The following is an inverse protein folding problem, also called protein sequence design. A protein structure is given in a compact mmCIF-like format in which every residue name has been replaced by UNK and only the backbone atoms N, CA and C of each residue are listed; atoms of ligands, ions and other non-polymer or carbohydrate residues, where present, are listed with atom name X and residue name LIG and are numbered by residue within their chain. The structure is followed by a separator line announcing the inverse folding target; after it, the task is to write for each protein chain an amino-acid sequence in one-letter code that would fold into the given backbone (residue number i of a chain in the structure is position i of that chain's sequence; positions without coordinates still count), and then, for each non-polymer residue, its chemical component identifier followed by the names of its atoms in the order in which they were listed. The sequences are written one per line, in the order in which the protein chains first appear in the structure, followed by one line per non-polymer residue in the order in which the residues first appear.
data_IF_845204595583
#
_entry.id   IF_845204595583
#
_cell.length_a   1.000
_cell.length_b   1.000
_cell.length_c   1.000
_cell.angle_alpha   90.00
_cell.angle_beta   90.00
_cell.angle_gamma   90.00
#
_symmetry.space_group_name_H-M   'P 1'
#
loop_
_entity.id
_entity.type
_entity.pdbx_description
1 polymer ?
#
# COMPACT_ATOMS: atom_id res chain seq x y z
N UNK A 1 -45.60 -21.57 -22.82
CA UNK A 1 -44.87 -20.52 -22.14
C UNK A 1 -46.08 -21.15 -20.84
N UNK A 2 -44.74 -21.59 -19.54
CA UNK A 2 -45.36 -21.99 -18.18
C UNK A 2 -45.04 -21.01 -17.32
N UNK A 3 -45.80 -21.13 -16.38
CA UNK A 3 -45.68 -20.26 -15.05
C UNK A 3 -44.31 -19.91 -14.67
N UNK A 4 -43.30 -21.22 -14.83
CA UNK A 4 -41.88 -21.83 -14.31
C UNK A 4 -40.95 -20.75 -15.64
N UNK A 5 -41.45 -20.68 -16.77
CA UNK A 5 -40.78 -19.76 -17.53
C UNK A 5 -40.76 -18.56 -17.09
N UNK A 6 -41.92 -18.14 -16.85
CA UNK A 6 -42.10 -16.57 -16.66
C UNK A 6 -41.49 -15.97 -15.36
N UNK A 7 -41.76 -17.24 -14.39
CA UNK A 7 -40.83 -16.44 -12.90
C UNK A 7 -39.03 -16.54 -13.64
N UNK A 8 -38.53 -17.54 -13.78
CA UNK A 8 -37.33 -18.02 -14.81
C UNK A 8 -36.95 -16.35 -15.37
N UNK A 9 -37.64 -16.11 -16.05
CA UNK A 9 -37.54 -14.55 -16.68
C UNK A 9 -37.60 -13.36 -16.38
N UNK A 10 -38.22 -13.46 -15.28
CA UNK A 10 -38.70 -12.28 -14.23
C UNK A 10 -37.38 -12.25 -13.10
N UNK A 11 -36.97 -13.44 -12.73
CA UNK A 11 -35.62 -13.74 -11.89
C UNK A 11 -34.24 -13.09 -12.75
N UNK A 12 -34.30 -13.45 -13.89
CA UNK A 12 -32.84 -12.71 -14.34
C UNK A 12 -33.50 -11.53 -14.65
N UNK A 13 -34.29 -10.90 -15.10
CA UNK A 13 -34.23 -9.30 -15.55
C UNK A 13 -34.57 -8.89 -14.50
N UNK A 14 -35.03 -9.35 -13.15
CA UNK A 14 -34.62 -8.47 -12.07
C UNK A 14 -32.73 -8.37 -11.04
N UNK A 15 -32.42 -9.89 -11.51
CA UNK A 15 -31.01 -9.98 -11.24
C UNK A 15 -30.08 -9.00 -11.93
N UNK A 16 -30.19 -8.69 -13.38
CA UNK A 16 -29.08 -7.88 -14.10
C UNK A 16 -30.03 -6.59 -13.84
N UNK A 17 -31.07 -5.65 -13.49
CA UNK A 17 -31.32 -4.73 -12.97
C UNK A 17 -30.71 -4.80 -11.55
N UNK A 18 -30.31 -5.43 -10.80
CA UNK A 18 -29.67 -5.27 -9.53
C UNK A 18 -27.99 -5.17 -9.85
N UNK A 19 -27.71 -5.90 -10.04
CA UNK A 19 -26.10 -5.33 -10.97
C UNK A 19 -26.66 -4.41 -11.45
N UNK A 20 -26.88 -3.76 -12.23
CA UNK A 20 -26.92 -2.45 -12.91
C UNK A 20 -27.21 -1.26 -12.09
N UNK A 21 -28.12 -1.30 -11.04
CA UNK A 21 -28.04 -0.32 -9.87
C UNK A 21 -26.74 -0.50 -8.95
N UNK A 22 -26.58 -1.72 -8.70
CA UNK A 22 -25.47 -1.42 -8.38
C UNK A 22 -23.91 -0.81 -8.99
N UNK A 23 -24.17 -0.69 -10.18
CA UNK A 23 -22.94 -0.47 -11.10
C UNK A 23 -23.10 0.70 -11.35
N UNK A 24 -24.61 1.32 -11.30
CA UNK A 24 -24.37 3.13 -11.68
C UNK A 24 -24.45 3.81 -10.23
N UNK A 25 -24.52 3.05 -8.91
CA UNK A 25 -24.14 4.18 -8.16
C UNK A 25 -22.82 4.14 -7.79
N UNK A 26 -22.26 3.10 -7.93
CA UNK A 26 -20.83 2.87 -7.79
C UNK A 26 -19.79 3.97 -8.62
N UNK A 27 -20.13 3.88 -10.08
CA UNK A 27 -19.94 4.71 -10.93
C UNK A 27 -19.95 5.67 -10.36
N UNK A 28 -21.07 6.54 -10.48
CA UNK A 28 -21.50 7.85 -9.76
C UNK A 28 -20.37 8.13 -8.81
N UNK A 29 -20.51 7.72 -7.86
CA UNK A 29 -19.40 7.89 -6.79
C UNK A 29 -18.04 8.01 -7.28
N UNK A 30 -17.55 6.94 -7.99
CA UNK A 30 -16.68 7.35 -8.63
C UNK A 30 -15.96 8.47 -9.52
N UNK A 31 -16.70 8.76 -10.61
CA UNK A 31 -16.74 10.05 -11.02
C UNK A 31 -16.86 11.23 -10.53
N UNK A 32 -17.71 11.00 -9.50
CA UNK A 32 -17.73 12.82 -8.47
C UNK A 32 -16.24 12.33 -7.49
N UNK A 33 -15.66 11.44 -7.40
CA UNK A 33 -14.54 11.52 -6.43
C UNK A 33 -13.19 11.71 -7.22
N UNK A 34 -13.23 11.12 -8.52
CA UNK A 34 -11.95 10.92 -9.64
C UNK A 34 -11.20 12.83 -9.40
N UNK A 35 -12.07 13.97 -9.66
CA UNK A 35 -11.16 14.99 -9.73
C UNK A 35 -11.15 15.78 -8.61
N UNK A 36 -11.57 15.27 -7.02
CA UNK A 36 -12.13 16.05 -6.47
C UNK A 36 -11.34 15.61 -5.08
N UNK A 37 -10.77 14.37 -4.85
CA UNK A 37 -9.93 13.32 -4.36
C UNK A 37 -8.45 13.34 -4.69
N UNK A 38 -7.67 13.70 -3.93
CA UNK A 38 -6.23 13.70 -4.92
C UNK A 38 -5.76 12.03 -4.30
N UNK A 39 -6.53 10.97 -3.42
CA UNK A 39 -6.12 9.74 -3.54
C UNK A 39 -6.90 8.76 -4.22
N UNK A 40 -8.21 8.93 -4.53
CA UNK A 40 -9.06 7.93 -5.64
C UNK A 40 -8.43 7.83 -6.80
N UNK A 41 -7.87 8.62 -7.36
CA UNK A 41 -6.83 8.37 -8.77
C UNK A 41 -6.01 7.25 -8.80
N UNK A 42 -5.34 7.48 -7.21
CA UNK A 42 -3.83 6.55 -6.94
C UNK A 42 -4.58 4.55 -6.75
N UNK A 43 -5.59 4.61 -6.68
CA UNK A 43 -6.08 3.36 -6.22
C UNK A 43 -6.31 2.15 -7.63
N UNK A 44 -6.44 2.56 -8.45
CA UNK A 44 -6.63 1.78 -9.58
C UNK A 44 -5.84 0.50 -9.91
N UNK A 45 -4.34 0.82 -9.78
CA UNK A 45 -3.28 -0.11 -9.69
C UNK A 45 -3.23 -1.01 -8.75
N UNK A 46 -3.20 -0.74 -7.47
CA UNK A 46 -3.34 -1.49 -6.66
C UNK A 46 -4.30 -2.78 -6.23
N UNK A 47 -5.46 -2.01 -6.65
CA UNK A 47 -6.87 -3.06 -6.96
C UNK A 47 -6.32 -3.89 -7.89
N UNK A 48 -5.38 -3.70 -8.95
CA UNK A 48 -5.04 -4.32 -10.49
C UNK A 48 -3.72 -5.59 -9.20
N UNK A 49 -2.86 -5.00 -8.75
CA UNK A 49 -2.01 -5.91 -8.62
C UNK A 49 -2.66 -6.51 -7.22
N UNK A 50 -3.54 -6.36 -6.25
CA UNK A 50 -3.95 -7.06 -5.22
C UNK A 50 -4.93 -8.37 -5.87
N UNK A 51 -5.75 -7.92 -7.04
CA UNK A 51 -6.45 -9.10 -7.86
C UNK A 51 -5.07 -10.04 -8.67
N UNK A 52 -3.66 -9.78 -8.85
CA UNK A 52 -2.80 -10.37 -9.63
C UNK A 52 -2.31 -10.91 -8.21
N UNK A 53 -2.14 -10.75 -7.64
CA UNK A 53 -1.58 -11.38 -5.56
C UNK A 53 -2.39 -12.50 -5.71
N UNK A 54 -4.12 -12.85 -5.57
CA UNK A 54 -4.52 -13.33 -5.60
C UNK A 54 -4.76 -14.92 -6.14
N UNK A 55 -4.31 -14.54 -7.27
CA UNK A 55 -4.34 -15.24 -8.40
C UNK A 55 -2.43 -15.87 -8.49
N UNK A 56 -1.99 -15.50 -7.63
CA UNK A 56 -0.28 -15.87 -7.61
C UNK A 56 -0.35 -17.77 -7.85
N UNK A 57 0.96 -18.36 -8.47
CA UNK A 57 1.02 -19.18 -8.51
C UNK A 57 2.53 -19.62 -7.41
N UNK A 58 2.93 -20.68 -6.80
CA UNK A 58 3.93 -21.39 -6.44
C UNK A 58 4.90 -20.21 -6.11
N UNK A 59 5.58 -20.02 -7.59
CA UNK A 59 6.75 -19.09 -7.69
C UNK A 59 6.81 -17.74 -7.46
N UNK A 60 5.27 -17.09 -6.99
CA UNK A 60 4.82 -16.13 -7.14
C UNK A 60 4.01 -15.60 -8.66
N UNK A 61 3.72 -14.18 -8.29
CA UNK A 61 3.28 -13.46 -9.76
C UNK A 61 4.25 -12.48 -10.32
N UNK A 62 4.48 -12.40 -11.20
CA UNK A 62 4.78 -11.36 -12.32
C UNK A 62 3.97 -10.56 -12.94
N UNK A 63 4.55 -8.90 -12.50
CA UNK A 63 3.66 -7.82 -13.30
C UNK A 63 4.34 -7.16 -14.06
N UNK A 64 3.24 -6.94 -15.34
CA UNK A 64 3.84 -6.33 -16.52
C UNK A 64 2.94 -4.97 -16.72
N UNK A 65 3.11 -4.12 -16.99
CA UNK A 65 2.38 -2.75 -16.90
C UNK A 65 2.97 -1.90 -18.17
N UNK A 66 2.46 -1.59 -19.30
CA UNK A 66 2.36 -1.23 -20.04
C UNK A 66 1.37 0.42 -20.18
N UNK A 67 2.27 1.50 -20.37
CA UNK A 67 1.35 3.16 -20.60
C UNK A 67 1.74 3.64 -21.90
N UNK A 68 1.11 3.72 -22.40
CA UNK A 68 1.50 4.65 -23.74
C UNK A 68 0.01 6.20 -23.27
N UNK A 69 0.82 6.85 -24.31
CA UNK A 69 -0.87 7.59 -24.25
C UNK A 69 -2.09 7.81 -24.76
N UNK A 70 -1.99 6.86 -25.25
CA UNK A 70 -3.48 6.16 -26.09
C UNK A 70 -4.25 4.84 -24.67
N UNK A 71 -3.28 4.32 -24.22
CA UNK A 71 -3.37 3.42 -23.66
C UNK A 71 -2.78 2.46 -21.98
N UNK A 72 -3.83 2.10 -20.93
CA UNK A 72 -2.73 1.39 -19.99
C UNK A 72 -3.07 -0.41 -20.14
N UNK A 73 -1.91 -0.90 -20.30
CA UNK A 73 -2.19 -2.24 -20.21
C UNK A 73 -1.20 -3.07 -19.31
N UNK A 74 -2.38 -3.54 -18.45
CA UNK A 74 -1.87 -4.80 -17.01
C UNK A 74 -1.64 -6.05 -17.76
N UNK A 75 -0.57 -6.63 -17.09
CA UNK A 75 0.07 -7.60 -17.49
C UNK A 75 0.04 -8.47 -16.36
N UNK A 76 0.08 -9.90 -15.58
CA UNK A 76 0.31 -10.94 -14.78
C UNK A 76 -0.27 -12.50 -15.51
N UNK A 77 0.91 -12.93 -14.57
CA UNK A 77 1.25 -14.16 -14.76
C UNK A 77 0.57 -15.65 -14.10
N UNK A 78 -0.76 -14.87 -13.35
CA UNK A 78 -1.39 -15.92 -12.44
C UNK A 78 -2.01 -16.34 -13.09
N UNK A 79 -3.02 -17.71 -12.16
CA UNK A 79 -3.86 -18.58 -12.54
C UNK A 79 -4.56 -18.11 -13.74
N UNK A 80 -5.44 -19.01 -14.29
CA UNK A 80 -5.84 -19.27 -15.20
C UNK A 80 -7.72 -18.71 -14.60
N UNK A 81 -8.40 -18.00 -15.56
CA UNK A 81 -9.65 -17.52 -14.96
C UNK A 81 -10.71 -18.89 -14.61
N UNK A 82 -11.14 -18.79 -13.53
CA UNK A 82 -12.70 -19.84 -13.58
C UNK A 82 -13.88 -19.02 -13.97
N UNK A 83 -14.92 -19.79 -14.49
CA UNK A 83 -16.05 -19.19 -15.04
C UNK A 83 -16.86 -18.40 -13.73
N UNK A 84 -16.20 -18.53 -12.61
CA UNK A 84 -16.94 -17.67 -11.64
C UNK A 84 -15.77 -16.55 -11.13
N UNK A 85 -14.72 -16.44 -11.98
CA UNK A 85 -13.41 -15.61 -11.89
C UNK A 85 -14.09 -14.29 -13.30
N UNK A 86 -14.83 -15.02 -14.43
CA UNK A 86 -15.50 -14.51 -15.76
C UNK A 86 -16.74 -13.68 -15.16
N UNK A 87 -17.54 -14.18 -14.47
CA UNK A 87 -18.91 -13.86 -13.98
C UNK A 87 -18.90 -13.30 -13.41
N UNK A 88 -17.69 -12.87 -12.03
CA UNK A 88 -17.56 -11.84 -11.03
C UNK A 88 -16.91 -10.54 -11.89
N UNK A 89 -16.53 -10.43 -12.57
CA UNK A 89 -15.88 -9.39 -13.40
C UNK A 89 -17.27 -8.55 -13.73
N UNK A 90 -17.80 -9.59 -14.62
CA UNK A 90 -19.13 -8.79 -15.13
C UNK A 90 -20.14 -8.30 -14.54
N UNK A 91 -20.70 -9.18 -13.21
CA UNK A 91 -21.60 -9.00 -12.69
C UNK A 91 -21.16 -7.95 -11.31
N UNK A 92 -19.91 -7.85 -11.14
CA UNK A 92 -19.21 -6.79 -10.63
C UNK A 92 -20.03 -7.47 -8.58
N UNK A 93 -20.31 -8.83 -8.74
CA UNK A 93 -20.47 -9.59 -7.49
C UNK A 93 -19.14 -10.37 -6.90
N UNK A 94 -18.73 -10.33 -5.76
CA UNK A 94 -17.80 -10.96 -4.99
C UNK A 94 -18.69 -12.21 -4.04
N UNK A 95 -18.29 -13.33 -3.68
CA UNK A 95 -18.79 -14.06 -2.76
C UNK A 95 -17.76 -14.66 -1.71
N UNK A 96 -16.04 -13.80 -2.28
CA UNK A 96 -15.05 -14.31 -1.10
C UNK A 96 -15.09 -13.69 0.30
N UNK A 97 -15.43 -14.46 1.15
CA UNK A 97 -15.74 -13.63 2.65
C UNK A 97 -14.39 -13.70 3.20
N UNK A 98 -14.35 -12.58 4.18
CA UNK A 98 -12.75 -12.72 5.00
C UNK A 98 -13.01 -14.07 5.92
N UNK A 99 -12.81 -15.09 5.23
CA UNK A 99 -12.68 -16.82 6.39
C UNK A 99 -11.25 -16.15 7.23
N UNK A 100 -10.63 -16.13 8.28
CA UNK A 100 -9.80 -16.65 8.94
C UNK A 100 -9.20 -18.25 9.06
N UNK A 101 -8.40 -18.23 8.06
CA UNK A 101 -7.56 -19.63 8.53
C UNK A 101 -7.09 -19.83 9.25
N UNK A 102 -6.71 -21.28 9.91
CA UNK A 102 -6.04 -21.50 11.49
C UNK A 102 -5.04 -20.86 11.62
N UNK A 103 -3.69 -20.19 10.67
CA UNK A 103 -2.78 -19.37 10.65
C UNK A 103 -2.72 -17.84 10.81
N UNK A 104 -4.36 -17.55 10.97
CA UNK A 104 -4.25 -15.84 11.22
C UNK A 104 -4.38 -14.95 10.58
N UNK A 105 -3.61 -14.91 9.57
CA UNK A 105 -3.86 -13.99 7.97
C UNK A 105 -4.86 -14.27 7.09
N UNK A 106 -6.06 -13.12 7.09
CA UNK A 106 -6.82 -13.44 6.19
C UNK A 106 -6.16 -13.85 4.97
N UNK A 107 -7.36 -14.80 4.23
CA UNK A 107 -6.63 -15.23 3.16
C UNK A 107 -6.89 -13.89 1.74
N UNK A 108 -7.89 -13.53 2.32
CA UNK A 108 -8.13 -12.44 1.29
C UNK A 108 -8.14 -10.78 2.09
N UNK A 109 -7.27 -9.59 1.26
CA UNK A 109 -7.08 -8.48 2.27
C UNK A 109 -8.08 -7.46 1.91
N UNK A 110 -9.10 -7.53 1.24
CA UNK A 110 -10.24 -6.81 0.95
C UNK A 110 -11.49 -7.60 1.39
N UNK A 111 -12.51 -6.07 1.46
CA UNK A 111 -13.92 -6.42 1.05
C UNK A 111 -14.16 -6.27 0.07
N UNK A 112 -14.42 -7.69 -0.83
CA UNK A 112 -14.38 -7.60 -2.68
C UNK A 112 -15.31 -7.48 -3.20
N UNK A 113 -15.66 -6.77 -4.18
CA UNK A 113 -16.80 -6.53 -5.28
C UNK A 113 -16.78 -5.34 -5.67
N UNK A 114 -15.95 -3.97 -5.45
CA UNK A 114 -15.83 -2.61 -5.63
C UNK A 114 -14.64 -2.33 -6.15
N UNK A 115 -13.31 -3.33 -5.89
CA UNK A 115 -11.98 -2.91 -6.45
C UNK A 115 -11.73 -2.50 -7.74
N UNK A 116 -12.17 -4.22 -8.28
CA UNK A 116 -12.11 -4.02 -9.79
C UNK A 116 -13.00 -2.63 -10.21
N UNK A 117 -14.33 -2.14 -10.19
CA UNK A 117 -14.83 -0.78 -10.53
C UNK A 117 -13.69 0.10 -10.27
N UNK A 118 -13.38 0.28 -9.06
CA UNK A 118 -12.35 1.16 -9.27
C UNK A 118 -11.02 1.21 -10.30
N UNK A 119 -11.15 0.55 -11.07
CA UNK A 119 -9.79 0.51 -12.25
C UNK A 119 -10.66 1.40 -13.57
N UNK A 120 -12.04 1.23 -13.91
CA UNK A 120 -13.13 2.16 -14.55
C UNK A 120 -12.59 3.66 -14.36
N UNK A 121 -12.05 3.95 -13.33
CA UNK A 121 -11.81 5.36 -13.31
C UNK A 121 -10.00 5.76 -14.50
N UNK A 122 -9.38 4.71 -14.52
CA UNK A 122 -8.94 4.28 -16.31
C UNK A 122 -9.52 5.03 -17.34
N UNK A 123 -10.65 4.26 -17.33
CA UNK A 123 -11.32 3.93 -18.82
C UNK A 123 -12.55 3.50 -17.94
N UNK A 124 -13.30 3.78 -18.80
CA UNK A 124 -14.78 3.95 -18.56
C UNK A 124 -15.21 2.31 -19.35
N UNK A 125 -14.22 1.57 -19.90
CA UNK A 125 -14.04 0.62 -20.98
C UNK A 125 -13.35 -0.14 -20.64
N UNK A 126 -12.80 -1.24 -20.20
CA UNK A 126 -11.89 -2.35 -20.23
C UNK A 126 -12.42 -3.60 -21.26
N UNK A 127 -10.88 -4.06 -22.45
CA UNK A 127 -10.82 -4.93 -22.33
C UNK A 127 -10.04 -6.25 -21.47
N UNK A 128 -10.55 -7.52 -21.29
CA UNK A 128 -9.74 -8.43 -20.79
C UNK A 128 -9.77 -9.49 -21.45
N UNK A 129 -8.52 -9.93 -21.42
CA UNK A 129 -7.48 -10.96 -22.40
C UNK A 129 -7.27 -12.06 -21.07
N UNK A 130 -7.61 -12.92 -21.65
CA UNK A 130 -7.43 -14.68 -20.64
C UNK A 130 -7.41 -15.69 -21.10
N UNK A 131 -7.06 -16.25 -20.25
CA UNK A 131 -6.92 -17.93 -20.51
C UNK A 131 -8.16 -18.25 -19.28
N UNK A 132 -9.46 -19.19 -19.62
CA UNK A 132 -9.93 -19.87 -18.91
C UNK A 132 -9.57 -21.06 -18.77
N UNK A 133 -9.88 -21.96 -17.29
CA UNK A 133 -9.48 -23.18 -17.31
C UNK A 133 -10.85 -23.49 -16.08
N UNK A 134 -11.09 -24.90 -16.05
CA UNK A 134 -11.88 -25.44 -14.76
C UNK A 134 -11.17 -26.70 -15.12
N UNK A 135 -11.44 -27.94 -13.70
CA UNK A 135 -11.21 -28.49 -13.01
C UNK A 135 -10.97 -29.97 -14.81
N UNK A 136 -12.38 -29.51 -15.21
CA UNK A 136 -12.79 -30.57 -16.06
C UNK A 136 -12.69 -30.14 -17.66
N UNK A 137 -12.46 -29.16 -18.11
CA UNK A 137 -12.63 -28.40 -19.05
C UNK A 137 -11.49 -28.12 -19.77
N UNK A 138 -11.54 -28.01 -20.84
CA UNK A 138 -9.67 -27.54 -21.47
C UNK A 138 -9.63 -26.30 -21.73
N UNK A 139 -8.25 -25.60 -21.86
CA UNK A 139 -8.33 -24.18 -21.71
C UNK A 139 -8.81 -23.65 -23.12
N UNK A 140 -9.44 -22.69 -22.43
CA UNK A 140 -9.83 -21.61 -23.51
C UNK A 140 -9.48 -20.01 -23.72
N UNK A 141 -9.09 -19.38 -24.65
CA UNK A 141 -8.58 -18.29 -24.42
C UNK A 141 -10.24 -17.33 -25.09
N UNK A 142 -10.16 -16.19 -24.15
CA UNK A 142 -11.45 -15.56 -24.32
C UNK A 142 -11.40 -13.80 -24.16
N UNK A 143 -11.50 -12.95 -25.26
CA UNK A 143 -11.51 -11.46 -25.01
C UNK A 143 -12.87 -11.14 -24.22
N UNK A 144 -13.28 -10.51 -24.05
CA UNK A 144 -14.30 -10.17 -22.79
C UNK A 144 -14.28 -8.23 -22.73
N UNK A 145 -15.64 -7.55 -23.37
CA UNK A 145 -15.21 -6.08 -22.79
C UNK A 145 -16.27 -5.94 -21.84
N UNK A 146 -15.39 -4.98 -21.04
CA UNK A 146 -16.58 -4.67 -19.77
C UNK A 146 -16.92 -2.96 -19.96
N UNK A 147 -18.34 -2.74 -20.45
CA UNK A 147 -18.69 -1.08 -20.56
C UNK A 147 -19.79 -0.86 -19.65
N UNK A 148 -18.60 0.02 -19.28
CA UNK A 148 -19.50 1.04 -17.54
C UNK A 148 -19.53 2.65 -17.85
N UNK A 149 -20.16 2.93 -19.23
CA UNK A 149 -20.28 3.89 -19.84
C UNK A 149 -21.18 4.79 -19.58
N UNK A 150 -22.36 3.91 -19.42
CA UNK A 150 -23.92 4.58 -19.18
C UNK A 150 -24.16 5.40 -18.16
N UNK A 151 -25.02 5.81 -18.16
CA UNK A 151 -25.52 6.42 -17.32
C UNK A 151 -27.20 6.35 -16.69
N UNK A 152 -27.81 5.53 -17.97
CA UNK A 152 -29.30 5.23 -17.53
C UNK A 152 -29.02 3.40 -17.46
N UNK A 153 -29.97 2.76 -16.24
CA UNK A 153 -30.15 1.77 -16.28
C UNK A 153 -30.03 0.53 -17.03
N UNK A 154 -30.51 1.14 -18.38
CA UNK A 154 -30.81 0.36 -19.31
C UNK A 154 -29.56 0.33 -20.26
N UNK A 155 -28.82 1.41 -20.16
CA UNK A 155 -27.54 1.29 -21.12
C UNK A 155 -26.77 0.23 -20.64
N UNK A 156 -26.45 0.32 -19.12
CA UNK A 156 -25.41 -0.63 -18.30
C UNK A 156 -26.42 -1.93 -18.27
N UNK A 157 -27.69 -2.52 -18.48
CA UNK A 157 -28.04 -3.36 -17.86
C UNK A 157 -28.05 -4.50 -19.52
N UNK A 158 -27.80 -3.51 -20.88
CA UNK A 158 -27.73 -4.12 -22.18
C UNK A 158 -25.75 -4.18 -21.92
N UNK A 159 -25.30 -3.52 -21.52
CA UNK A 159 -23.80 -3.44 -21.60
C UNK A 159 -23.39 -4.96 -20.48
N UNK A 160 -24.19 -4.72 -19.65
CA UNK A 160 -23.84 -6.30 -18.77
C UNK A 160 -24.18 -7.74 -19.81
N UNK A 161 -25.30 -7.42 -20.43
CA UNK A 161 -25.72 -8.85 -21.08
C UNK A 161 -24.95 -8.90 -22.09
N UNK A 162 -24.15 -7.90 -23.03
CA UNK A 162 -23.73 -8.26 -23.74
C UNK A 162 -22.35 -9.09 -23.96
N UNK A 163 -22.02 -8.21 -22.59
CA UNK A 163 -20.61 -8.97 -21.95
C UNK A 163 -20.60 -10.35 -21.16
N UNK A 164 -21.98 -10.53 -21.05
CA UNK A 164 -22.51 -12.12 -20.75
C UNK A 164 -22.46 -13.20 -21.93
N UNK A 165 -22.93 -12.64 -22.45
CA UNK A 165 -23.16 -13.36 -24.45
C UNK A 165 -21.88 -13.42 -25.06
N UNK A 166 -20.71 -12.56 -24.75
CA UNK A 166 -19.02 -12.95 -25.09
C UNK A 166 -18.79 -13.92 -24.70
N UNK A 167 -19.65 -14.22 -23.67
CA UNK A 167 -18.19 -15.30 -22.96
C UNK A 167 -19.56 -16.80 -22.41
N UNK A 168 -20.91 -16.53 -22.95
CA UNK A 168 -21.29 -17.50 -23.02
C UNK A 168 -21.65 -18.85 -23.62
N UNK A 169 -20.88 -18.82 -24.48
CA UNK A 169 -20.05 -20.11 -25.87
C UNK A 169 -18.65 -20.11 -25.59
N UNK A 170 -18.23 -20.06 -24.72
CA UNK A 170 -16.62 -20.18 -24.46
C UNK A 170 -16.06 -21.82 -24.81
N UNK A 171 -16.92 -22.59 -24.83
CA UNK A 171 -17.15 -24.11 -25.57
C UNK A 171 -16.39 -24.48 -26.31
N UNK A 172 -17.58 -23.62 -27.35
CA UNK A 172 -17.45 -23.32 -28.76
C UNK A 172 -16.42 -22.83 -29.68
N UNK A 173 -15.76 -21.88 -28.41
CA UNK A 173 -14.15 -21.28 -28.68
C UNK A 173 -12.90 -22.52 -29.16
N UNK A 174 -12.00 -22.50 -30.19
CA UNK A 174 -11.10 -23.53 -29.84
C UNK A 174 -10.30 -23.95 -28.86
N UNK A 175 -9.93 -24.92 -28.53
CA UNK A 175 -9.13 -25.82 -27.30
C UNK A 175 -7.81 -24.97 -27.51
N UNK A 176 -7.39 -24.18 -26.39
CA UNK A 176 -5.93 -23.50 -26.42
C UNK A 176 -4.79 -24.17 -25.70
N UNK A 177 -4.79 -24.69 -26.96
CA UNK A 177 -3.18 -25.83 -26.56
C UNK A 177 -1.83 -25.26 -26.24
N UNK A 178 -1.42 -24.13 -26.57
CA UNK A 178 -0.34 -23.05 -25.75
C UNK A 178 -0.12 -22.83 -24.79
N UNK A 179 -1.30 -22.88 -24.05
CA UNK A 179 -1.09 -22.59 -22.86
C UNK A 179 0.15 -22.83 -21.87
N UNK A 180 0.81 -21.75 -21.67
CA UNK A 180 2.21 -21.74 -20.70
C UNK A 180 2.35 -21.22 -19.05
N UNK A 181 2.55 -21.95 -18.23
CA UNK A 181 2.12 -21.75 -16.75
C UNK A 181 3.51 -20.97 -16.63
N UNK A 182 3.00 -19.74 -16.22
CA UNK A 182 4.35 -18.60 -15.96
C UNK A 182 4.24 -17.56 -17.26
N UNK A 183 3.88 -17.72 -18.25
CA UNK A 183 3.35 -16.55 -19.07
C UNK A 183 2.47 -15.25 -18.56
N UNK A 184 2.35 -14.08 -19.12
CA UNK A 184 1.74 -13.69 -19.09
C UNK A 184 0.36 -13.58 -19.73
N UNK A 185 -0.77 -14.40 -19.24
CA UNK A 185 -1.52 -15.21 -19.74
C UNK A 185 -2.87 -14.25 -19.62
N UNK A 186 -2.98 -13.35 -18.57
CA UNK A 186 -4.05 -12.36 -18.40
C UNK A 186 -3.71 -10.78 -18.67
N UNK A 187 -4.16 -10.19 -19.71
CA UNK A 187 -4.41 -8.61 -19.85
C UNK A 187 -5.54 -7.93 -19.66
N UNK A 188 -5.16 -6.76 -19.04
CA UNK A 188 -6.41 -5.71 -19.11
C UNK A 188 -5.97 -4.24 -19.65
N UNK A 189 -6.72 -4.05 -20.97
CA UNK A 189 -6.60 -2.90 -21.49
C UNK A 189 -7.41 -1.85 -21.28
N UNK A 190 -7.20 -0.72 -20.84
CA UNK A 190 -7.69 0.66 -20.11
C UNK A 190 -7.47 1.87 -21.62
N UNK A 191 -8.27 1.73 -22.77
CA UNK A 191 -8.31 3.21 -23.75
C UNK A 191 -8.58 4.57 -22.62
N UNK A 192 -7.10 5.17 -22.89
CA UNK A 192 -7.54 5.91 -22.03
C UNK A 192 -7.93 7.76 -23.31
N UNK A 193 -9.18 7.82 -23.01
CA UNK A 193 -9.61 8.40 -24.56
C UNK A 193 -9.72 10.27 -23.89
N UNK A 194 -9.27 10.31 -22.45
CA UNK A 194 -9.25 12.03 -21.76
C UNK A 194 -8.31 12.03 -20.98
N UNK A 195 -8.48 13.37 -20.74
CA UNK A 195 -7.12 13.96 -19.48
C UNK A 195 -7.20 13.40 -18.33
N UNK A 196 -8.45 13.57 -18.20
CA UNK A 196 -9.02 12.22 -16.59
C UNK A 196 -7.99 10.87 -16.80
N UNK A 197 -8.37 10.14 -17.46
CA UNK A 197 -7.88 9.03 -17.63
C UNK A 197 -6.44 9.40 -17.35
N UNK A 198 -5.56 9.95 -18.56
CA UNK A 198 -4.44 10.02 -18.75
C UNK A 198 -3.98 10.60 -16.70
N UNK A 199 -4.58 11.51 -16.39
CA UNK A 199 -3.93 12.31 -15.25
C UNK A 199 -4.44 11.02 -13.93
N UNK A 200 -5.45 9.92 -14.41
CA UNK A 200 -5.84 9.20 -13.22
C UNK A 200 -4.32 7.40 -13.25
N UNK A 201 -3.89 7.81 -14.40
CA UNK A 201 -3.04 6.99 -14.86
C UNK A 201 -1.75 7.10 -14.55
N UNK A 202 -1.08 8.31 -14.67
CA UNK A 202 0.14 8.57 -14.33
C UNK A 202 0.30 8.70 -12.77
N UNK A 203 -1.36 9.41 -11.76
CA UNK A 203 -0.91 9.67 -10.87
C UNK A 203 -1.12 7.86 -9.43
N UNK A 204 -1.48 7.22 -10.17
CA UNK A 204 -1.53 5.51 -9.98
C UNK A 204 -0.15 4.71 -10.42
N UNK A 205 0.67 5.34 -11.34
CA UNK A 205 1.61 5.23 -11.38
C UNK A 205 2.82 5.86 -10.52
N UNK A 206 3.26 6.73 -10.50
CA UNK A 206 3.77 7.76 -9.94
C UNK A 206 3.37 7.58 -8.31
N UNK A 207 3.02 6.92 -7.70
CA UNK A 207 2.62 6.34 -6.53
C UNK A 207 3.16 4.93 -6.18
N UNK A 208 2.96 3.81 -7.60
CA UNK A 208 3.30 2.85 -7.43
C UNK A 208 4.81 2.60 -7.70
N UNK A 209 5.72 3.35 -7.78
CA UNK A 209 6.92 3.39 -8.09
C UNK A 209 7.99 3.69 -6.63
N UNK A 210 6.70 4.99 -6.02
CA UNK A 210 7.23 5.31 -4.86
C UNK A 210 6.62 3.83 -3.77
N UNK A 211 6.31 3.31 -3.81
CA UNK A 211 5.98 2.34 -2.22
C UNK A 211 6.04 0.62 -3.02
N UNK A 212 6.45 0.60 -4.38
CA UNK A 212 6.80 -0.59 -4.90
C UNK A 212 8.24 -0.99 -3.88
N UNK A 213 9.05 -0.34 -3.13
CA UNK A 213 10.13 -0.85 -2.21
C UNK A 213 9.28 -1.60 -1.48
N UNK A 214 8.50 -0.76 -0.72
CA UNK A 214 7.79 -1.57 0.64
C UNK A 214 6.85 -2.40 0.54
N UNK A 215 6.09 -2.44 -0.60
CA UNK A 215 5.04 -3.65 -1.10
C UNK A 215 5.60 -5.02 -1.58
N UNK A 216 6.45 -4.88 -2.10
CA UNK A 216 7.43 -6.01 -2.51
C UNK A 216 8.06 -6.90 -1.40
N UNK A 217 8.56 -5.92 -0.52
CA UNK A 217 8.70 -6.41 1.19
C UNK A 217 7.44 -7.06 1.85
N UNK A 218 6.35 -6.38 2.03
CA UNK A 218 5.57 -6.98 2.84
C UNK A 218 4.81 -7.70 2.07
N UNK A 219 4.56 -8.14 0.72
CA UNK A 219 4.08 -9.36 -0.29
C UNK A 219 4.64 -9.97 -1.21
N UNK A 220 5.26 -11.10 -0.21
CA UNK A 220 6.02 -12.21 -0.59
C UNK A 220 5.30 -12.31 -2.21
N UNK A 221 4.17 -12.71 -1.94
CA UNK A 221 3.66 -13.49 -3.06
C UNK A 221 4.26 -12.75 -4.62
N UNK A 222 4.36 -11.27 -4.26
CA UNK A 222 4.78 -10.84 -5.92
C UNK A 222 6.00 -10.84 -5.75
N UNK A 223 6.90 -11.63 -7.31
CA UNK A 223 7.85 -11.85 -7.59
C UNK A 223 8.47 -10.57 -7.97
N UNK A 224 7.90 -9.98 -9.00
CA UNK A 224 8.56 -8.79 -9.76
C UNK A 224 7.58 -7.75 -10.29
N UNK A 225 7.31 -6.68 -10.60
CA UNK A 225 7.01 -5.42 -11.53
C UNK A 225 7.60 -4.96 -12.45
N UNK A 226 7.13 -5.36 -13.42
CA UNK A 226 7.86 -4.63 -14.62
C UNK A 226 6.74 -2.92 -14.95
N UNK A 227 7.14 -1.73 -15.35
CA UNK A 227 6.89 -0.72 -15.54
C UNK A 227 7.87 -0.78 -17.47
N UNK A 228 6.81 -1.14 -18.18
CA UNK A 228 7.80 -1.00 -19.56
C UNK A 228 7.78 0.91 -19.76
N UNK A 229 6.93 1.62 -19.78
CA UNK A 229 7.18 3.12 -19.70
C UNK A 229 8.43 3.80 -19.50
N UNK A 230 8.48 3.48 -18.56
CA UNK A 230 9.80 4.09 -17.71
C UNK A 230 10.72 3.18 -17.88
N UNK A 231 11.03 1.82 -18.36
CA UNK A 231 11.77 0.83 -18.18
C UNK A 231 12.40 0.15 -16.88
N UNK A 232 11.77 0.67 -15.86
CA UNK A 232 11.55 0.01 -14.39
C UNK A 232 11.13 -1.17 -14.16
N UNK A 233 12.77 -2.25 -13.76
CA UNK A 233 12.11 -3.47 -13.07
C UNK A 233 12.35 -3.50 -11.70
N UNK A 234 11.35 -3.84 -11.04
CA UNK A 234 11.70 -3.30 -9.06
C UNK A 234 11.42 -5.14 -9.14
N UNK A 235 12.33 -5.81 -8.25
CA UNK A 235 12.80 -7.25 -8.05
C UNK A 235 13.15 -7.43 -6.65
N UNK A 236 12.37 -8.23 -5.98
CA UNK A 236 13.21 -8.00 -4.28
C UNK A 236 14.05 -9.28 -4.03
N UNK A 237 15.00 -9.17 -3.41
CA UNK A 237 15.95 -9.69 -3.41
C UNK A 237 15.58 -10.99 -2.54
N UNK A 238 15.89 -12.16 -2.61
CA UNK A 238 16.07 -13.75 -1.84
C UNK A 238 16.42 -13.65 -0.68
N UNK A 239 17.78 -12.83 -0.72
CA UNK A 239 18.55 -13.19 0.76
C UNK A 239 18.46 -12.26 1.29
N UNK A 240 17.87 -12.85 3.01
CA UNK A 240 17.75 -11.70 3.98
C UNK A 240 18.64 -12.04 4.80
N UNK A 241 19.41 -10.51 5.39
CA UNK A 241 20.41 -10.48 6.52
C UNK A 241 19.14 -10.27 7.61
N UNK A 242 19.46 -11.82 8.37
CA UNK A 242 18.85 -11.28 9.73
C UNK A 242 19.86 -11.22 10.93
N UNK A 243 19.64 -10.16 11.32
CA UNK A 243 20.24 -9.75 12.26
C UNK A 243 20.20 -10.30 13.47
N UNK A 244 18.86 -10.59 13.96
CA UNK A 244 18.51 -11.07 15.04
C UNK A 244 17.22 -12.49 14.81
N UNK A 245 15.99 -12.69 16.16
CA UNK A 245 14.76 -12.88 15.83
C UNK A 245 13.76 -12.32 15.14
N UNK A 246 14.01 -11.25 15.55
CA UNK A 246 13.04 -10.02 15.20
C UNK A 246 13.06 -9.21 14.44
N UNK A 247 14.59 -8.73 13.88
CA UNK A 247 15.54 -7.73 13.23
C UNK A 247 16.08 -8.15 11.94
N UNK A 248 15.29 -7.97 10.50
CA UNK A 248 16.39 -8.32 9.44
C UNK A 248 16.70 -7.09 8.42
N UNK A 249 17.27 -7.28 7.66
CA UNK A 249 17.57 -6.46 6.63
C UNK A 249 17.17 -6.99 5.56
N UNK A 250 16.42 -6.46 4.24
CA UNK A 250 15.99 -6.61 3.03
C UNK A 250 16.23 -5.89 2.25
N UNK A 251 16.66 -5.90 0.57
CA UNK A 251 17.00 -5.26 -0.72
C UNK A 251 15.94 -5.90 -1.20
N UNK A 252 15.28 -4.29 -1.70
CA UNK A 252 14.71 -4.14 -3.37
C UNK A 252 15.42 -3.72 -3.93
N UNK A 253 15.41 -4.13 -5.34
CA UNK A 253 16.22 -3.49 -6.27
C UNK A 253 15.28 -2.58 -7.48
N UNK A 254 15.72 -1.54 -8.20
CA UNK A 254 14.89 -1.11 -9.23
C UNK A 254 16.09 -0.64 -10.43
N UNK A 255 15.79 -1.56 -11.05
CA UNK A 255 17.12 -1.89 -12.58
C UNK A 255 16.29 -0.73 -13.67
N UNK A 256 16.71 -0.21 -13.89
CA UNK A 256 16.63 0.43 -15.53
C UNK A 256 17.27 -0.47 -16.40
N UNK A 257 16.41 -0.99 -17.15
CA UNK A 257 16.98 -1.67 -18.11
C UNK A 257 17.05 -0.89 -19.51
N UNK A 258 17.25 0.26 -19.72
CA UNK A 258 17.67 1.09 -20.90
C UNK A 258 18.86 1.93 -20.71
N UNK A 259 19.37 2.51 -19.33
CA UNK A 259 20.31 2.83 -19.24
C UNK A 259 21.27 1.78 -18.38
N UNK A 260 20.77 0.80 -17.91
CA UNK A 260 21.77 -0.19 -17.23
C UNK A 260 21.88 0.23 -15.92
N UNK A 261 21.16 0.88 -15.46
CA UNK A 261 21.79 1.45 -14.09
C UNK A 261 20.55 0.75 -12.93
N UNK A 262 21.36 0.80 -11.47
CA UNK A 262 20.36 -0.20 -10.67
C UNK A 262 20.62 0.85 -9.67
N UNK A 263 19.63 0.84 -8.74
CA UNK A 263 19.27 1.28 -7.59
C UNK A 263 18.50 0.40 -6.53
N UNK A 264 18.91 0.50 -5.03
CA UNK A 264 19.33 -0.23 -4.10
C UNK A 264 18.50 0.11 -3.23
N UNK A 265 17.46 -0.17 -2.86
CA UNK A 265 16.70 0.05 -1.76
C UNK A 265 16.58 -1.23 -0.15
N UNK A 266 17.62 -0.95 0.90
CA UNK A 266 17.83 -0.94 1.55
C UNK A 266 16.62 -0.75 2.70
N UNK A 267 16.55 -2.02 3.70
CA UNK A 267 14.84 -1.31 4.29
C UNK A 267 15.66 -2.61 5.96
N UNK A 268 15.33 -1.69 6.70
CA UNK A 268 15.47 -2.93 8.22
C UNK A 268 14.26 -3.04 8.60
N UNK A 269 14.00 -4.48 9.03
CA UNK A 269 12.54 -4.63 9.41
C UNK A 269 12.16 -5.71 10.34
N UNK A 270 11.82 -5.00 11.12
CA UNK A 270 11.23 -5.66 12.87
C UNK A 270 9.60 -6.29 12.93
N UNK A 271 9.37 -7.15 13.18
CA UNK A 271 8.34 -7.96 13.21
C UNK A 271 8.25 -8.64 14.25
N UNK A 272 6.93 -9.01 14.78
CA UNK A 272 6.46 -9.79 15.50
C UNK A 272 4.97 -10.64 14.82
N UNK A 273 4.78 -11.33 14.97
CA UNK A 273 3.72 -12.05 14.59
C UNK A 273 3.34 -12.06 13.48
N UNK A 274 2.30 -11.09 12.78
CA UNK A 274 1.61 -10.82 11.54
C UNK A 274 1.73 -9.05 11.43
N UNK A 275 2.58 -8.29 12.57
CA UNK A 275 2.98 -6.90 12.57
C UNK A 275 4.41 -7.05 11.82
N UNK A 276 5.10 -6.07 10.94
CA UNK A 276 6.14 -5.47 10.45
C UNK A 276 5.78 -4.31 10.75
N UNK A 277 7.14 -3.46 10.88
CA UNK A 277 7.45 -2.54 10.98
C UNK A 277 8.59 -2.18 9.76
N UNK A 278 8.70 -1.26 8.76
CA UNK A 278 10.07 -0.93 8.12
C UNK A 278 10.71 0.46 8.47
N UNK A 279 11.99 0.46 8.23
CA UNK A 279 12.62 1.74 8.15
C UNK A 279 13.73 1.84 7.40
N UNK A 280 13.61 2.58 5.98
CA UNK A 280 14.76 2.86 5.17
C UNK A 280 16.23 3.16 5.74
N UNK A 281 17.42 2.75 5.17
CA UNK A 281 18.79 2.46 5.53
C UNK A 281 19.51 2.70 4.43
N UNK A 282 20.44 3.10 4.70
CA UNK A 282 21.78 2.98 3.87
C UNK A 282 22.62 2.06 4.31
N UNK A 283 23.27 1.03 4.01
CA UNK A 283 24.29 0.41 4.90
C UNK A 283 25.59 0.22 3.73
N UNK A 284 26.30 0.54 4.57
CA UNK A 284 28.03 0.94 4.27
C UNK A 284 28.76 0.14 4.69
N UNK A 285 29.89 -0.29 4.82
CA UNK A 285 30.91 -1.46 4.93
C UNK A 285 30.74 -1.64 6.71
N UNK A 286 30.94 -0.64 7.53
CA UNK A 286 31.07 -0.50 9.14
C UNK A 286 29.92 0.01 9.60
N UNK A 287 28.83 1.09 9.03
CA UNK A 287 28.02 1.31 9.45
C UNK A 287 26.48 1.77 8.93
N UNK A 288 25.43 1.71 10.01
CA UNK A 288 24.27 1.84 8.99
C UNK A 288 23.53 2.94 9.47
N UNK A 289 22.84 4.01 8.43
CA UNK A 289 22.00 5.08 8.34
C UNK A 289 21.01 4.84 8.37
N UNK A 290 20.26 5.41 9.25
CA UNK A 290 18.72 5.61 8.83
C UNK A 290 18.79 6.87 7.45
N UNK A 291 17.73 6.07 6.76
CA UNK A 291 16.89 7.63 5.12
C UNK A 291 16.10 7.83 6.03
N UNK A 292 15.12 9.13 5.61
CA UNK A 292 13.96 9.55 5.42
C UNK A 292 13.16 9.02 4.88
N UNK A 293 12.08 8.57 5.29
CA UNK A 293 10.86 8.13 4.86
C UNK A 293 10.58 9.18 3.61
N UNK A 294 10.13 8.85 2.29
CA UNK A 294 9.31 9.61 1.71
C UNK A 294 8.04 10.41 2.19
N UNK A 295 8.06 11.68 1.50
CA UNK A 295 6.40 12.13 2.45
C UNK A 295 5.39 11.87 1.39
N UNK A 296 5.68 11.00 0.40
CA UNK A 296 4.58 10.43 -0.20
C UNK A 296 4.14 9.02 -0.01
N UNK A 297 5.39 8.27 0.49
CA UNK A 297 5.23 6.65 1.28
C UNK A 297 4.19 6.82 2.29
N UNK A 298 2.81 6.34 2.16
CA UNK A 298 1.87 5.93 2.60
C UNK A 298 2.59 5.23 4.28
N UNK A 299 1.68 5.97 5.49
CA UNK A 299 2.87 5.04 6.56
C UNK A 299 2.16 3.73 7.23
N UNK A 300 0.92 3.30 6.61
CA UNK A 300 0.21 2.35 6.80
C UNK A 300 -0.04 1.48 5.93
N UNK A 301 0.12 0.17 6.01
CA UNK A 301 -0.06 -1.22 5.40
C UNK A 301 -1.14 -1.97 5.54
N UNK A 302 -1.99 -2.34 4.74
CA UNK A 302 -2.85 -3.89 4.89
C UNK A 302 -2.06 -4.46 3.12
N UNK A 303 -1.14 -5.37 3.60
CA UNK A 303 -0.32 -5.75 2.54
C UNK A 303 0.22 -4.62 1.39
N UNK A 304 -0.93 -3.92 0.88
CA UNK A 304 -0.79 -2.98 0.14
C UNK A 304 -1.12 -1.57 0.66
N UNK A 305 -0.34 -0.73 -0.04
CA UNK A 305 -0.27 0.87 1.01
C UNK A 305 -1.81 1.27 1.04
N UNK A 306 -2.24 1.73 2.41
CA UNK A 306 -3.46 2.75 2.24
C UNK A 306 -3.18 4.18 2.27
N UNK A 307 -3.20 4.77 1.29
CA UNK A 307 -2.87 5.83 0.29
C UNK A 307 -4.08 6.90 0.92
N UNK A 308 -3.61 7.81 1.40
CA UNK A 308 -4.13 8.75 2.35
C UNK A 308 -3.01 8.98 3.94
N UNK A 309 -2.58 8.03 4.10
CA UNK A 309 -1.79 7.99 5.58
C UNK A 309 -0.47 8.99 5.53
N UNK A 310 -0.24 9.20 4.35
CA UNK A 310 1.35 9.84 4.06
C UNK A 310 1.37 10.67 5.28
N UNK A 311 0.57 11.76 5.53
CA UNK A 311 0.37 12.55 6.89
C UNK A 311 0.72 12.00 8.46
N UNK A 312 0.18 10.24 8.30
CA UNK A 312 0.20 9.85 9.39
C UNK A 312 1.39 9.39 10.42
N UNK A 313 1.70 10.74 10.79
CA UNK A 313 2.95 11.02 11.53
C UNK A 313 3.64 10.05 12.51
N UNK A 314 4.01 8.88 12.27
CA UNK A 314 4.85 7.82 12.83
C UNK A 314 6.14 8.27 11.91
N UNK A 315 7.22 7.50 12.76
CA UNK A 315 8.63 7.77 11.99
C UNK A 315 9.08 6.40 11.74
N UNK A 316 7.94 5.41 11.05
CA UNK A 316 8.50 4.19 10.74
C UNK A 316 7.02 3.95 9.96
N UNK A 317 7.05 2.90 8.68
CA UNK A 317 6.06 2.30 7.89
C UNK A 317 5.57 0.88 9.03
N UNK A 318 4.63 0.78 8.95
CA UNK A 318 3.69 -0.06 9.33
C UNK A 318 3.03 -0.86 8.61
N UNK A 319 3.23 -2.33 8.58
CA UNK A 319 2.09 -3.50 7.88
C UNK A 319 1.90 -4.35 8.77
N UNK A 320 0.37 -4.52 8.55
CA UNK A 320 -0.48 -5.88 9.02
C UNK A 320 -1.47 -5.81 8.44
N UNK A 321 -1.55 -7.47 7.58
CA UNK A 321 -2.72 -7.76 6.51
C UNK A 321 -4.02 -7.86 7.29
N UNK A 322 -4.19 -8.15 8.87
CA UNK A 322 -5.19 -8.05 9.50
C UNK A 322 -5.64 -6.81 10.19
N UNK A 323 -5.24 -5.50 9.72
CA UNK A 323 -5.52 -3.96 9.56
C UNK A 323 -7.17 -4.18 9.02
N UNK A 324 -8.02 -3.58 9.86
CA UNK A 324 -9.44 -3.02 9.26
C UNK A 324 -9.43 -1.95 8.46
N UNK A 325 -9.22 -1.79 7.44
CA UNK A 325 -9.31 -0.34 7.03
C UNK A 325 -10.46 0.58 6.58
N UNK A 326 -10.47 1.83 6.15
CA UNK A 326 -11.36 2.16 5.92
C UNK A 326 -11.97 2.09 4.64
N UNK A 327 -13.09 2.24 4.48
CA UNK A 327 -13.88 1.39 2.86
C UNK A 327 -12.92 2.03 1.55
N UNK A 328 -12.68 3.26 1.28
CA UNK A 328 -12.21 3.68 0.42
C UNK A 328 -10.49 3.45 0.68
N UNK A 329 -10.07 2.42 1.62
CA UNK A 329 -8.84 1.91 2.06
C UNK A 329 -7.78 3.00 2.43
N UNK A 330 -8.05 4.41 2.79
CA UNK A 330 -7.37 5.54 2.89
C UNK A 330 -6.96 5.67 4.27
N UNK A 331 -7.07 4.63 5.47
CA UNK A 331 -7.01 5.14 6.53
C UNK A 331 -7.59 3.48 7.62
N UNK A 332 -7.21 3.59 8.50
CA UNK A 332 -8.17 2.35 9.46
C UNK A 332 -8.99 3.27 11.01
N UNK A 333 -10.05 2.06 10.57
CA UNK A 333 -10.86 3.16 12.26
C UNK A 333 -10.53 3.03 13.64
N UNK A 334 -9.42 3.97 13.92
CA UNK A 334 -8.75 4.31 15.15
C UNK A 334 -9.83 5.26 16.22
N UNK A 335 -11.22 5.38 16.07
CA UNK A 335 -11.68 6.36 16.78
C UNK A 335 -12.56 5.46 17.69
N UNK A 336 -12.52 6.30 18.90
CA UNK A 336 -13.49 5.89 19.95
C UNK A 336 -14.81 6.01 20.47
N UNK A 337 -15.11 5.06 20.71
CA UNK A 337 -17.03 4.95 20.54
C UNK A 337 -17.25 4.49 21.55
N UNK A 338 -18.74 4.84 22.47
CA UNK A 338 -19.16 4.13 23.50
C UNK A 338 -19.31 2.42 23.64
N UNK A 339 -19.73 2.44 22.26
CA UNK A 339 -20.32 0.75 21.94
C UNK A 339 -19.14 0.53 21.43
N UNK A 340 -18.77 -0.72 22.03
CA UNK A 340 -17.61 -1.84 21.58
C UNK A 340 -17.62 -2.06 20.02
N UNK A 341 -16.81 -1.97 19.52
CA UNK A 341 -16.20 -2.45 18.09
C UNK A 341 -15.16 -3.00 17.96
N UNK A 342 -15.36 -4.63 17.56
CA UNK A 342 -13.76 -5.42 17.64
C UNK A 342 -13.20 -5.30 16.38
N UNK A 343 -13.62 -4.48 15.40
CA UNK A 343 -12.49 -4.12 14.55
C UNK A 343 -11.45 -3.07 14.80
N UNK A 344 -11.97 -1.92 15.21
CA UNK A 344 -11.52 -0.52 16.14
C UNK A 344 -10.52 -1.19 17.01
N UNK A 345 -11.12 -1.98 17.83
CA UNK A 345 -10.12 -2.91 19.24
C UNK A 345 -9.13 -3.62 18.77
N UNK A 346 -9.01 -4.32 17.44
CA UNK A 346 -7.98 -5.13 16.90
C UNK A 346 -6.98 -4.24 15.81
N UNK A 347 -7.53 -3.14 14.84
CA UNK A 347 -6.35 -2.04 14.47
C UNK A 347 -5.50 -1.25 16.07
N UNK A 348 -5.96 -0.88 17.18
CA UNK A 348 -5.37 -0.63 18.08
C UNK A 348 -4.44 -1.53 18.79
N UNK A 349 -5.12 -2.88 19.10
CA UNK A 349 -3.97 -3.71 19.29
C UNK A 349 -2.70 -3.70 18.14
N UNK A 350 -2.63 -3.94 17.26
CA UNK A 350 -1.94 -3.73 16.40
C UNK A 350 -1.37 -2.72 16.28
N UNK A 351 -1.71 -1.58 16.63
CA UNK A 351 -0.77 -0.23 16.72
C UNK A 351 -0.37 -0.70 18.23
N UNK A 352 -0.70 -1.12 19.08
CA UNK A 352 0.48 -1.27 20.04
C UNK A 352 1.37 -2.27 19.94
N UNK A 353 0.65 -2.86 19.18
CA UNK A 353 2.16 -4.01 19.04
C UNK A 353 3.56 -3.10 18.23
N UNK A 354 2.82 -2.35 16.99
CA UNK A 354 4.05 -1.77 16.01
C UNK A 354 4.75 -0.94 16.74
N UNK A 355 4.00 -0.23 17.94
CA UNK A 355 4.69 0.47 19.06
C UNK A 355 5.56 -0.06 19.62
N UNK A 356 5.15 -1.41 20.38
CA UNK A 356 6.23 -2.38 21.06
C UNK A 356 7.57 -2.58 19.87
N UNK A 357 7.45 -2.94 18.53
CA UNK A 357 8.48 -2.99 18.07
C UNK A 357 9.22 -2.00 17.44
N UNK A 358 8.85 -0.97 17.63
CA UNK A 358 9.15 0.32 17.36
C UNK A 358 10.13 0.69 18.75
N UNK A 359 10.00 0.25 19.50
CA UNK A 359 10.36 0.61 20.71
C UNK A 359 12.13 -0.53 20.56
N UNK A 360 12.16 -2.12 19.96
CA UNK A 360 13.01 -2.71 20.00
C UNK A 360 13.76 -2.16 18.96
N UNK A 361 13.44 -1.87 17.72
CA UNK A 361 14.05 -1.06 16.45
C UNK A 361 14.98 0.17 16.96
N UNK A 362 14.47 0.94 18.05
CA UNK A 362 14.88 2.17 18.52
C UNK A 362 16.07 1.25 19.32
N UNK A 363 15.54 0.83 20.41
CA UNK A 363 17.08 0.01 21.20
C UNK A 363 18.19 -0.41 20.59
N UNK A 364 17.77 -1.08 19.33
CA UNK A 364 18.63 -1.36 18.99
C UNK A 364 19.91 -0.86 18.07
N UNK A 365 18.88 0.28 16.93
CA UNK A 365 20.02 0.79 16.67
C UNK A 365 20.54 2.23 17.38
N UNK A 366 20.12 2.66 18.45
CA UNK A 366 20.94 2.96 19.57
C UNK A 366 21.93 2.07 20.14
N UNK A 367 21.55 0.92 20.53
CA UNK A 367 22.83 0.10 21.04
C UNK A 367 23.98 0.02 20.16
N UNK A 368 23.75 -0.37 18.72
CA UNK A 368 24.26 -0.93 17.06
C UNK A 368 24.97 0.72 16.80
N UNK A 369 24.77 1.50 17.55
CA UNK A 369 25.33 2.89 16.78
C UNK A 369 25.09 3.36 15.63
N UNK A 370 23.58 2.91 15.02
CA UNK A 370 23.38 3.31 13.94
C UNK A 370 23.56 5.21 14.01
N UNK A 371 23.74 5.46 12.68
CA UNK A 371 23.43 6.85 12.18
C UNK A 371 21.83 7.48 11.74
N UNK A 372 22.10 8.86 12.41
CA UNK A 372 20.51 9.65 12.01
C UNK A 372 19.26 9.38 12.46
N UNK A 373 19.48 8.69 13.78
CA UNK A 373 18.70 8.66 14.82
C UNK A 373 17.45 9.37 15.29
N UNK A 374 17.86 10.81 14.34
CA UNK A 374 16.60 11.99 15.32
C UNK A 374 15.54 11.44 14.04
N UNK A 375 15.91 10.99 13.01
CA UNK A 375 14.75 10.44 11.86
C UNK A 375 13.05 9.57 12.64
N UNK A 376 13.85 8.12 13.73
CA UNK A 376 13.29 7.80 14.34
C UNK A 376 12.15 9.07 15.32
N UNK A 377 12.73 9.91 15.69
CA UNK A 377 11.68 10.93 16.81
C UNK A 377 11.10 11.87 16.10
N UNK A 378 10.64 11.97 14.44
CA UNK A 378 10.00 12.30 13.77
C UNK A 378 8.70 12.09 14.07
N UNK A 379 7.78 11.91 15.21
CA UNK A 379 6.80 11.65 15.84
C UNK A 379 6.29 13.32 16.01
N UNK A 380 4.68 13.17 15.83
CA UNK A 380 3.68 14.81 16.39
C UNK A 380 2.50 14.09 16.31
N UNK A 381 1.91 14.95 16.89
CA UNK A 381 0.31 14.91 16.98
C UNK A 381 -0.36 14.95 15.70
N UNK A 382 -1.44 14.09 15.33
CA UNK A 382 -2.29 14.36 14.27
C UNK A 382 -2.61 15.36 14.09
N UNK A 383 -1.92 16.66 12.93
CA UNK A 383 -2.91 17.83 12.55
C UNK A 383 -3.93 18.09 11.56
N UNK A 384 -4.11 17.12 11.21
CA UNK A 384 -5.24 16.96 10.22
C UNK A 384 -6.63 16.19 10.46
N UNK A 385 -7.75 16.66 9.78
CA UNK A 385 -9.20 15.85 10.33
C UNK A 385 -8.92 14.82 9.88
N UNK A 386 -8.64 13.41 10.27
CA UNK A 386 -8.87 12.42 9.95
C UNK A 386 -10.33 12.07 10.66
N UNK A 387 -11.38 11.84 9.75
CA UNK A 387 -12.63 11.11 9.97
C UNK A 387 -12.40 10.00 10.76
N UNK A 388 -11.60 8.93 10.47
CA UNK A 388 -10.96 8.00 11.12
C UNK A 388 -10.03 7.76 12.60
N UNK A 389 -9.73 8.84 13.13
CA UNK A 389 -8.48 8.99 14.27
C UNK A 389 -9.50 9.38 15.50
N UNK A 390 -9.28 9.12 16.55
CA UNK A 390 -9.71 9.84 17.67
C UNK A 390 -7.71 10.17 18.23
N UNK A 391 -8.16 11.45 17.94
CA UNK A 391 -6.85 12.04 18.05
C UNK A 391 -6.43 12.31 19.87
N UNK A 392 -7.04 12.07 20.99
CA UNK A 392 -6.88 12.02 21.89
C UNK A 392 -6.23 10.59 22.83
N UNK A 393 -7.03 9.74 21.72
CA UNK A 393 -6.73 8.40 22.22
C UNK A 393 -5.13 8.25 20.93
N UNK A 394 -4.97 8.98 20.37
CA UNK A 394 -3.42 8.21 19.42
C UNK A 394 -2.54 9.18 20.29
N UNK A 395 -2.70 10.76 20.46
CA UNK A 395 -1.96 11.00 21.65
C UNK A 395 -1.26 10.72 22.85
N UNK A 396 -2.54 9.82 23.24
CA UNK A 396 -2.10 9.46 24.69
C UNK A 396 -1.49 7.85 24.73
N UNK A 397 -2.10 6.72 23.64
CA UNK A 397 -1.54 6.04 23.19
C UNK A 397 -0.47 5.64 22.59
N UNK A 398 -0.07 6.49 21.88
CA UNK A 398 0.57 6.30 20.72
C UNK A 398 2.26 7.48 20.88
N UNK A 399 1.45 9.06 20.76
CA UNK A 399 2.47 9.92 20.76
C UNK A 399 3.56 9.81 22.29
N UNK A 400 2.22 9.87 23.08
CA UNK A 400 3.26 10.75 24.40
C UNK A 400 3.79 8.98 25.05
N UNK A 401 3.58 8.06 24.82
CA UNK A 401 4.78 6.22 24.99
C UNK A 401 5.98 6.91 24.46
N UNK A 402 6.23 7.46 23.02
CA UNK A 402 6.90 7.03 22.25
C UNK A 402 8.02 8.35 22.63
N UNK A 403 7.23 9.28 22.74
CA UNK A 403 8.44 10.75 23.26
C UNK A 403 8.53 10.39 24.67
N UNK A 404 8.04 9.67 25.82
CA UNK A 404 8.89 9.33 26.65
C UNK A 404 10.02 9.14 26.58
N UNK A 405 10.03 7.94 25.70
CA UNK A 405 11.01 7.07 25.50
C UNK A 405 11.97 8.04 24.91
N UNK A 406 11.48 8.31 24.28
CA UNK A 406 12.52 9.58 23.13
C UNK A 406 13.61 10.00 24.34
N UNK A 407 12.83 10.95 25.56
CA UNK A 407 13.18 11.54 26.43
C UNK A 407 14.64 11.07 26.82
N UNK A 408 14.86 9.69 27.14
CA UNK A 408 15.55 9.40 28.19
C UNK A 408 16.44 8.43 27.29
N UNK A 409 16.18 7.90 26.38
CA UNK A 409 17.29 6.84 25.43
C UNK A 409 17.92 7.91 24.76
N UNK A 410 19.75 7.48 24.87
CA UNK A 410 20.75 8.03 23.77
C UNK A 410 20.52 8.41 22.30
N UNK A 411 19.41 9.28 22.06
CA UNK A 411 19.87 9.55 20.36
C UNK A 411 19.95 10.67 20.10
N UNK A 412 20.67 11.10 20.74
CA UNK A 412 21.24 12.76 20.31
C UNK A 412 22.28 12.52 19.92
N UNK A 413 23.14 13.01 19.28
CA UNK A 413 24.43 12.73 19.03
C UNK A 413 25.32 14.30 19.00
N UNK A 414 25.44 14.39 19.92
CA UNK A 414 26.40 15.67 20.60
C UNK A 414 27.41 15.82 20.28
N UNK A 415 28.10 17.60 20.14
CA UNK A 415 29.07 17.85 19.27
C UNK A 415 30.58 17.29 19.39
N UNK A 416 30.93 16.37 20.41
CA UNK A 416 31.88 15.68 20.78
C UNK A 416 31.87 14.16 20.29
N UNK A 417 30.58 13.76 19.33
CA UNK A 417 30.39 12.67 19.29
C UNK A 417 30.14 11.59 20.03
N UNK A 418 29.60 11.88 20.84
CA UNK A 418 28.76 10.50 21.77
C UNK A 418 27.09 10.19 21.31
N UNK A 419 26.46 9.72 22.17
CA UNK A 419 25.17 9.76 22.12
C UNK A 419 24.48 10.06 23.48
N UNK A 420 23.86 10.69 23.67
CA UNK A 420 23.39 11.34 24.60
C UNK A 420 22.08 11.47 24.53
N UNK A 421 21.05 11.03 25.75
CA UNK A 421 19.65 11.22 25.86
C UNK A 421 19.30 12.96 25.80
N UNK A 422 17.78 12.89 26.05
CA UNK A 422 17.76 14.32 26.40
C UNK A 422 17.37 14.58 27.67
N UNK A 423 16.92 13.93 28.77
CA UNK A 423 17.06 14.17 30.21
C UNK A 423 17.79 13.35 30.70
N UNK A 424 18.53 13.25 31.29
CA UNK A 424 19.34 12.03 32.37
C UNK A 424 18.79 11.89 33.36
N UNK A 425 19.62 11.26 33.88
CA UNK A 425 19.08 10.37 35.34
C UNK A 425 18.08 11.07 35.94
N UNK A 426 18.21 12.57 36.98
CA UNK A 426 17.89 13.17 37.48
C UNK A 426 16.45 13.74 37.18
N UNK A 427 15.98 13.62 35.62
CA UNK A 427 14.62 14.10 35.11
C UNK A 427 15.30 15.70 34.62
N UNK A 428 16.55 15.93 34.48
CA UNK A 428 16.91 17.03 34.12
C UNK A 428 17.49 16.88 32.49
N UNK A 429 17.27 18.60 31.85
CA UNK A 429 17.57 18.73 30.17
C UNK A 429 19.20 18.34 30.43
N UNK A 430 19.61 17.40 29.67
CA UNK A 430 21.03 16.98 29.25
C UNK A 430 21.71 17.16 28.09
N UNK A 431 20.56 17.25 27.14
CA UNK A 431 20.47 18.11 25.70
C UNK A 431 19.80 19.18 25.46
N UNK A 432 21.07 19.65 24.92
CA UNK A 432 20.23 21.28 24.64
C UNK A 432 20.16 21.49 22.66
N UNK A 433 19.15 22.57 22.92
CA UNK A 433 18.69 22.73 21.37
C UNK A 433 18.67 23.84 21.59
N UNK A 434 19.78 24.98 20.96
CA UNK A 434 19.68 26.31 20.19
C UNK A 434 18.03 26.41 19.14
N UNK A 435 17.39 27.25 20.05
CA UNK A 435 16.31 28.03 19.70
C UNK A 435 16.17 29.86 19.61
N UNK A 436 15.47 29.83 18.14
CA UNK A 436 15.22 31.46 17.89
C UNK A 436 14.20 31.02 16.42
N UNK A 437 13.66 32.25 16.37
CA UNK A 437 13.27 32.37 14.76
C UNK A 437 14.44 32.89 13.83
N UNK A 438 14.97 33.26 14.19
CA UNK A 438 16.36 33.35 13.21
C UNK A 438 17.05 32.32 12.91
N UNK A 439 17.55 32.14 11.41
CA UNK A 439 18.68 31.23 11.56
C UNK A 439 19.75 31.33 11.92
N UNK A 440 19.92 32.69 11.46
CA UNK A 440 21.61 33.48 12.33
C UNK A 440 22.02 33.56 13.43
N UNK A 441 20.39 33.42 14.41
CA UNK A 441 20.80 33.74 16.00
C UNK A 441 21.11 32.08 16.09
N UNK A 442 20.44 31.73 15.90
CA UNK A 442 20.13 29.94 16.68
C UNK A 442 21.59 29.31 16.32
N UNK A 443 22.54 29.71 14.88
CA UNK A 443 23.58 29.10 14.47
C UNK A 443 24.80 30.04 15.22
N UNK A 444 24.78 31.32 15.96
CA UNK A 444 25.67 31.97 16.90
C UNK A 444 25.36 31.54 17.79
N UNK A 445 23.70 31.16 18.82
CA UNK A 445 24.17 30.76 19.83
C UNK A 445 24.42 28.95 19.75
N UNK A 446 24.29 28.17 19.02
CA UNK A 446 24.98 26.93 18.47
C UNK A 446 26.87 27.54 18.87
N UNK A 447 27.14 28.10 18.04
CA UNK A 447 28.50 28.15 18.17
C UNK A 447 28.95 28.64 18.85
N UNK A 448 28.70 29.52 20.11
CA UNK A 448 28.81 29.87 21.40
C UNK A 448 28.84 29.18 22.58
N UNK A 449 27.66 28.50 22.47
CA UNK A 449 27.14 27.26 23.35
C UNK A 449 28.16 26.03 22.82
N UNK A 450 28.95 25.85 22.17
CA UNK A 450 29.97 24.22 21.70
C UNK A 450 31.06 24.83 22.00
N UNK A 451 31.38 25.88 22.21
CA UNK A 451 32.97 26.22 22.68
C UNK A 451 33.02 25.95 24.15
N UNK A 452 31.75 26.27 24.98
CA UNK A 452 31.86 25.96 26.33
C UNK A 452 30.72 24.52 26.71
N UNK A 453 30.06 23.94 25.96
CA UNK A 453 29.32 23.12 26.13
C UNK A 453 28.86 21.69 25.46
N UNK A 454 30.15 21.23 24.36
CA UNK A 454 30.11 20.57 23.28
C UNK A 454 29.15 19.39 23.88
N UNK A 455 29.68 18.88 24.92
CA UNK A 455 28.93 17.32 25.30
C UNK A 455 27.73 17.61 25.67
N UNK A 456 26.79 19.02 25.68
CA UNK A 456 25.55 18.72 25.35
C UNK A 456 24.92 19.21 24.27
N UNK A 457 25.77 20.04 23.27
CA UNK A 457 25.02 20.06 22.32
C UNK A 457 25.00 19.00 21.28
N UNK A 458 23.96 19.02 20.60
CA UNK A 458 23.74 17.91 19.15
C UNK A 458 24.91 18.48 18.56
N UNK A 459 25.16 17.86 17.51
CA UNK A 459 26.06 18.38 16.58
C UNK A 459 25.28 19.55 15.25
N UNK A 460 25.87 20.30 14.75
CA UNK A 460 25.68 21.17 13.57
C UNK A 460 25.26 20.70 12.78
N UNK A 461 25.19 19.25 11.89
CA UNK A 461 24.31 19.39 11.38
C UNK A 461 22.90 18.83 11.32
N UNK A 462 23.21 18.48 12.66
CA UNK A 462 21.35 18.18 13.39
C UNK A 462 20.78 19.30 13.95
N UNK A 463 21.62 20.67 13.60
CA UNK A 463 20.76 21.81 14.45
C UNK A 463 19.56 22.11 13.07
N UNK A 464 19.79 21.48 11.79
CA UNK A 464 18.94 21.43 10.83
C UNK A 464 17.56 20.32 11.17
N UNK A 465 17.99 19.18 11.47
CA UNK A 465 16.84 18.55 12.14
C UNK A 465 15.73 19.20 13.25
N UNK A 466 14.51 19.19 12.93
CA UNK A 466 13.74 19.34 14.02
C UNK A 466 13.30 18.39 15.25
N UNK A 467 14.10 18.30 15.64
CA UNK A 467 14.32 17.64 17.34
C UNK A 467 13.50 18.55 18.39
N UNK A 468 13.43 20.08 17.75
CA UNK A 468 12.54 21.06 18.50
C UNK A 468 11.12 20.72 18.67
N UNK A 469 10.38 19.58 18.43
CA UNK A 469 9.24 19.31 18.81
C UNK A 469 8.75 17.79 19.30
N UNK A 470 9.37 16.93 19.74
CA UNK A 470 9.68 15.96 21.08
C UNK A 470 9.14 16.81 22.23
#
# INVERSE_FOLDING_TARGET
MSYKSRFDSLEQKAHHQIIATKISKEMGELRSLVEKSPITPKRWIWELIQNAKDVHLDKGVKIRIDYQPEYVSFKHNGMPFTADNIRFLIEQISTKSRSRPEEGKSKTTGKFGTGFLTTHLLSEVVTVKGVAKEPDLDYRKFELQLDRSGFELEDITEAVKKSKESVADLDSSPIYLEYLEGDFNTEFVYPLLDKISVNVAESGLNNLEICLPYTLLFVPEIEKVEIVSSSHLFIRSKEIEKINDEISLHTVKLIDTDLIEEKIYCIAVCSFGLTSIAMPIQKDADSISLLPIDEQVPRLFCDFPLVGTEKFHVPIIINNPNFNPTDPRDGIYLTSSERVNPRIDENKSIMNEAKSLYFKLLDFAVTNNWKNLHLLAQIKAISEDYDWVDNNWFIKDVVNPIREKLLHIPIVTNADGSLISILNEEEKIHSWFPNSGSREVRNEIWEISNYWFPYRLHTYQTLRAQYCRI
#
